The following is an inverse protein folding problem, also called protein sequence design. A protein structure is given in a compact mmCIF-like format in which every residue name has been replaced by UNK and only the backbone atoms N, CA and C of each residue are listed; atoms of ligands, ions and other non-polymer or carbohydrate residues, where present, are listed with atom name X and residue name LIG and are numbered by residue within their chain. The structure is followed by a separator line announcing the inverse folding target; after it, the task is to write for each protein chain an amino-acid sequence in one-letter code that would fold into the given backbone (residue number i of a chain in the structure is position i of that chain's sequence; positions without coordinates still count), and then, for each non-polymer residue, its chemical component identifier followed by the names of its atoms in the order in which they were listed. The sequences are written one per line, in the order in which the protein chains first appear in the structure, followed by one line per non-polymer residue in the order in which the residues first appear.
data_IF_873517496151
#
_entry.id   IF_873517496151
#
_cell.length_a   1.000
_cell.length_b   1.000
_cell.length_c   1.000
_cell.angle_alpha   90.00
_cell.angle_beta   90.00
_cell.angle_gamma   90.00
#
_symmetry.space_group_name_H-M   'P 1'
#
loop_
_entity.id
_entity.type
_entity.pdbx_description
1 polymer ?
#
# COMPACT_ATOMS: atom_id res chain seq x y z
N UNK A 1 47.96 18.19 31.53
CA UNK A 1 47.02 18.83 32.00
C UNK A 1 46.61 19.90 30.39
N UNK A 2 46.42 19.48 28.99
CA UNK A 2 45.67 20.47 28.33
C UNK A 2 44.51 20.86 28.29
N UNK A 3 44.17 22.39 28.54
CA UNK A 3 43.39 23.38 28.17
C UNK A 3 42.92 23.57 27.04
N UNK A 4 41.40 23.19 26.97
CA UNK A 4 40.75 22.92 25.87
C UNK A 4 39.94 24.23 25.85
N UNK A 5 40.22 25.40 24.77
CA UNK A 5 39.82 26.58 24.69
C UNK A 5 38.10 26.86 23.82
N UNK A 6 37.53 26.93 24.64
CA UNK A 6 36.30 26.96 23.46
C UNK A 6 36.03 28.10 23.41
N UNK A 7 36.31 28.50 22.02
CA UNK A 7 35.82 29.87 20.90
C UNK A 7 34.56 29.81 20.55
N UNK A 8 33.39 30.21 21.89
CA UNK A 8 31.57 30.82 21.07
C UNK A 8 31.96 31.94 19.90
N UNK A 9 31.64 31.37 18.80
CA UNK A 9 31.96 32.58 17.57
C UNK A 9 30.05 32.75 17.55
N UNK A 10 29.91 33.58 18.29
CA UNK A 10 28.28 34.41 17.95
C UNK A 10 28.32 35.14 16.65
N UNK A 11 27.38 34.38 15.79
CA UNK A 11 27.01 34.75 14.60
C UNK A 11 25.76 35.31 14.70
N UNK A 12 25.61 37.12 14.96
CA UNK A 12 24.60 38.22 14.53
C UNK A 12 24.23 38.36 13.10
N UNK A 13 22.86 37.52 13.20
CA UNK A 13 22.21 37.18 11.63
C UNK A 13 21.70 38.48 11.88
N UNK A 14 22.04 39.15 10.95
CA UNK A 14 20.57 41.08 10.98
C UNK A 14 20.03 39.99 9.93
N UNK A 15 18.49 40.24 10.41
CA UNK A 15 17.37 40.01 9.87
C UNK A 15 16.84 41.01 9.24
N UNK A 16 17.36 40.81 7.21
CA UNK A 16 16.35 42.07 6.66
C UNK A 16 15.22 41.81 6.75
N UNK A 17 14.11 42.56 7.17
CA UNK A 17 13.10 42.20 7.39
C UNK A 17 12.62 43.13 5.45
N UNK A 18 12.59 42.27 4.77
CA UNK A 18 11.51 43.06 3.43
C UNK A 18 10.03 42.40 3.49
N UNK A 19 9.47 44.12 3.73
CA UNK A 19 8.44 43.83 3.51
C UNK A 19 7.60 43.44 2.00
N UNK A 20 7.33 42.02 2.21
CA UNK A 20 6.62 41.59 1.20
C UNK A 20 5.18 41.84 1.36
N UNK A 21 4.96 43.49 0.30
CA UNK A 21 3.32 43.43 -0.01
C UNK A 21 3.07 42.46 -1.26
N UNK A 22 3.06 41.13 -0.74
CA UNK A 22 2.14 40.98 -1.68
C UNK A 22 0.77 41.20 -1.51
N UNK A 23 0.30 41.81 -2.75
CA UNK A 23 -1.04 42.30 -3.13
C UNK A 23 -1.76 41.00 -3.05
N UNK A 24 -2.57 41.10 -2.34
CA UNK A 24 -4.27 40.57 -2.08
C UNK A 24 -5.09 40.01 -3.20
N UNK A 25 -4.33 40.97 -4.67
CA UNK A 25 -4.56 40.15 -6.28
C UNK A 25 -4.35 38.58 -6.42
N UNK A 26 -3.22 38.25 -5.67
CA UNK A 26 -2.94 36.54 -6.18
C UNK A 26 -3.62 36.03 -5.53
N UNK A 27 -4.66 35.77 -4.21
CA UNK A 27 -5.20 35.09 -3.77
C UNK A 27 -6.82 34.96 -4.22
N UNK A 28 -7.19 36.18 -4.34
CA UNK A 28 -8.48 36.18 -4.96
C UNK A 28 -8.41 35.27 -6.47
N UNK A 29 -7.64 35.39 -7.46
CA UNK A 29 -7.61 34.73 -8.76
C UNK A 29 -7.82 33.26 -8.45
N UNK A 30 -7.06 32.80 -7.87
CA UNK A 30 -7.21 31.62 -7.40
C UNK A 30 -8.46 31.02 -6.67
N UNK A 31 -9.18 31.70 -6.63
CA UNK A 31 -10.54 31.20 -6.19
C UNK A 31 -11.59 30.94 -7.23
N UNK A 32 -11.56 31.17 -8.78
CA UNK A 32 -12.40 31.21 -9.74
C UNK A 32 -11.89 29.95 -10.75
N UNK A 33 -11.70 29.66 -10.36
CA UNK A 33 -10.60 27.92 -11.21
C UNK A 33 -11.33 26.87 -10.16
N UNK A 34 -12.85 26.80 -10.27
CA UNK A 34 -13.36 25.45 -10.06
C UNK A 34 -12.80 24.64 -11.04
N UNK A 35 -11.70 24.06 -10.84
CA UNK A 35 -11.30 23.12 -11.41
C UNK A 35 -12.20 21.85 -10.61
N UNK A 36 -13.09 21.43 -11.43
CA UNK A 36 -13.82 19.97 -11.75
C UNK A 36 -12.86 18.85 -11.23
N UNK A 37 -12.59 18.39 -10.04
CA UNK A 37 -12.33 17.38 -9.30
C UNK A 37 -13.30 16.46 -9.86
N UNK A 38 -12.73 15.69 -10.80
CA UNK A 38 -13.36 14.38 -11.48
C UNK A 38 -13.46 13.23 -10.12
N UNK A 39 -14.30 13.37 -8.75
CA UNK A 39 -14.47 12.54 -8.32
C UNK A 39 -15.38 11.10 -8.69
N UNK A 40 -14.28 10.22 -8.59
CA UNK A 40 -14.95 8.65 -8.92
C UNK A 40 -14.95 7.73 -7.85
N UNK A 41 -16.03 7.31 -8.01
CA UNK A 41 -16.76 6.55 -6.44
C UNK A 41 -15.94 4.99 -7.32
N UNK A 42 -16.65 4.13 -6.19
CA UNK A 42 -16.14 2.99 -6.80
C UNK A 42 -17.19 2.31 -7.26
N UNK A 43 -17.57 1.70 -8.50
CA UNK A 43 -18.48 1.62 -9.16
C UNK A 43 -19.76 0.84 -8.99
N UNK A 44 -19.39 -0.29 -8.39
CA UNK A 44 -20.34 -1.48 -7.78
C UNK A 44 -20.51 -1.29 -6.14
N UNK A 45 -19.86 -0.14 -5.75
CA UNK A 45 -19.92 -0.02 -3.83
C UNK A 45 -18.81 0.28 -3.51
N UNK A 46 -18.14 -1.08 -2.26
CA UNK A 46 -16.97 -0.30 -1.87
C UNK A 46 -15.97 -0.99 -2.75
N UNK A 47 -14.59 -0.78 -2.88
CA UNK A 47 -13.63 -0.98 -3.12
C UNK A 47 -12.38 -1.34 -2.06
N UNK A 48 -12.03 -2.44 -1.43
CA UNK A 48 -10.25 -2.82 -0.86
C UNK A 48 -9.41 -3.43 -1.69
N UNK A 49 -8.44 -2.33 -1.20
CA UNK A 49 -7.03 -2.55 -1.97
C UNK A 49 -6.07 -2.78 -0.92
N UNK A 50 -5.33 -4.50 -0.81
CA UNK A 50 -4.65 -4.57 -0.30
C UNK A 50 -3.03 -4.71 -1.00
N UNK A 51 -1.82 -3.45 -0.07
CA UNK A 51 -1.04 -3.16 -0.65
C UNK A 51 -0.32 -4.28 -0.09
N UNK A 52 1.01 -5.26 -0.83
CA UNK A 52 2.12 -6.03 0.15
C UNK A 52 3.44 -5.91 -1.19
N UNK A 53 3.95 -5.26 0.32
CA UNK A 53 5.49 -4.87 -0.39
C UNK A 53 6.64 -6.03 0.33
N UNK A 54 7.17 -6.50 -0.95
CA UNK A 54 7.94 -7.62 -1.33
C UNK A 54 9.39 -7.54 -1.38
N UNK A 55 9.51 -8.38 -0.51
CA UNK A 55 11.49 -8.41 -1.14
C UNK A 55 11.47 -8.72 -2.39
N UNK A 56 12.43 -8.16 -3.46
CA UNK A 56 12.79 -8.20 -4.45
C UNK A 56 12.88 -10.00 -4.61
N UNK A 57 14.23 -10.48 -4.10
CA UNK A 57 14.78 -11.89 -3.86
C UNK A 57 13.44 -12.79 -3.54
N UNK A 58 12.20 -12.53 -3.17
CA UNK A 58 11.26 -13.24 -2.86
C UNK A 58 10.19 -13.28 -3.92
N UNK A 59 10.18 -12.46 -4.96
CA UNK A 59 8.99 -12.18 -5.54
C UNK A 59 8.51 -13.34 -6.46
N UNK A 60 9.38 -14.25 -7.47
CA UNK A 60 9.11 -14.64 -7.62
C UNK A 60 8.75 -16.12 -6.54
N UNK A 61 8.81 -16.39 -5.46
CA UNK A 61 8.03 -17.62 -4.62
C UNK A 61 6.81 -16.89 -4.07
N UNK A 62 6.79 -15.73 -4.10
CA UNK A 62 5.68 -14.70 -3.92
C UNK A 62 4.30 -15.13 -4.84
N UNK A 63 4.79 -14.52 -5.72
CA UNK A 63 4.00 -14.93 -7.03
C UNK A 63 3.52 -16.36 -7.44
N UNK A 64 4.39 -17.45 -7.52
CA UNK A 64 4.30 -18.93 -7.60
C UNK A 64 3.61 -19.19 -6.11
N UNK A 65 3.53 -18.85 -5.29
CA UNK A 65 2.58 -19.41 -4.21
C UNK A 65 1.08 -18.48 -4.28
N UNK A 66 0.76 -16.90 -4.86
CA UNK A 66 -0.07 -16.63 -5.01
C UNK A 66 -0.78 -16.96 -6.15
N UNK A 67 -0.27 -17.16 -7.30
CA UNK A 67 -0.79 -17.64 -8.96
C UNK A 67 -1.51 -19.15 -8.16
N UNK A 68 -0.53 -19.75 -8.13
CA UNK A 68 -0.78 -21.67 -7.64
C UNK A 68 -1.48 -22.59 -6.63
N UNK A 69 -1.73 -21.52 -5.69
CA UNK A 69 -2.02 -22.28 -4.20
C UNK A 69 -3.25 -21.47 -3.82
N UNK A 70 -3.07 -19.92 -3.45
CA UNK A 70 -3.47 -18.87 -2.93
C UNK A 70 -5.17 -18.60 -3.89
N UNK A 71 -5.14 -18.41 -4.49
CA UNK A 71 -5.64 -17.83 -5.62
C UNK A 71 -7.03 -19.06 -6.28
N UNK A 72 -6.34 -20.68 -6.50
CA UNK A 72 -6.70 -21.62 -6.58
C UNK A 72 -7.77 -22.02 -5.31
N UNK A 73 -7.33 -21.59 -4.03
CA UNK A 73 -7.96 -21.80 -3.05
C UNK A 73 -8.98 -20.93 -2.66
N UNK A 74 -9.05 -19.72 -2.79
CA UNK A 74 -10.28 -18.62 -3.08
C UNK A 74 -11.36 -19.54 -3.93
N UNK A 75 -10.70 -19.29 -5.21
CA UNK A 75 -12.03 -20.16 -6.37
C UNK A 75 -12.52 -21.19 -6.09
N UNK A 76 -11.48 -22.09 -5.55
CA UNK A 76 -12.68 -23.40 -4.87
C UNK A 76 -13.63 -23.14 -3.69
N UNK A 77 -13.20 -22.12 -2.64
CA UNK A 77 -13.75 -21.39 -1.44
C UNK A 77 -15.23 -20.92 -2.42
N UNK A 78 -15.25 -20.02 -2.82
CA UNK A 78 -15.99 -18.92 -3.04
C UNK A 78 -15.18 -17.99 -4.54
N UNK A 79 -16.18 -18.34 -5.66
CA UNK A 79 -16.77 -17.76 -6.68
C UNK A 79 -16.56 -16.63 -7.03
N UNK A 80 -17.04 -15.84 -6.01
CA UNK A 80 -17.97 -14.42 -6.04
C UNK A 80 -16.89 -13.55 -5.89
N UNK A 81 -16.19 -14.44 -4.87
CA UNK A 81 -14.68 -13.19 -4.10
C UNK A 81 -13.29 -13.65 -4.83
N UNK A 82 -13.18 -14.83 -6.14
CA UNK A 82 -12.34 -15.25 -6.67
C UNK A 82 -12.66 -13.91 -8.13
N UNK A 83 -13.62 -13.88 -8.34
CA UNK A 83 -13.94 -13.14 -9.61
C UNK A 83 -14.21 -11.60 -9.51
N UNK A 84 -14.12 -11.24 -8.28
CA UNK A 84 -14.39 -9.94 -7.77
C UNK A 84 -13.05 -9.23 -7.73
N UNK A 85 -11.94 -10.14 -7.29
CA UNK A 85 -10.41 -10.07 -7.07
C UNK A 85 -9.72 -10.09 -8.06
N UNK A 86 -9.02 -8.77 -7.72
CA UNK A 86 -7.81 -8.71 -9.21
C UNK A 86 -5.84 -8.41 -8.21
N UNK A 87 -5.57 -9.47 -8.90
CA UNK A 87 -4.04 -9.39 -8.22
C UNK A 87 -3.30 -8.74 -9.57
N UNK A 88 -2.16 -7.44 -9.24
CA UNK A 88 -1.63 -6.57 -9.91
C UNK A 88 -0.48 -7.09 -9.38
N UNK A 89 0.65 -7.09 -10.07
CA UNK A 89 1.82 -7.47 -10.44
C UNK A 89 2.82 -6.52 -10.78
N UNK A 90 3.60 -5.57 -10.52
CA UNK A 90 4.78 -4.19 -9.93
C UNK A 90 5.13 -4.66 -11.39
N UNK A 91 5.84 -3.49 -12.24
CA UNK A 91 6.78 -3.54 -13.23
C UNK A 91 7.98 -3.02 -12.78
N UNK A 92 8.23 -2.20 -11.72
CA UNK A 92 9.73 -2.00 -11.35
C UNK A 92 9.08 -2.36 -9.54
N UNK A 93 10.37 -1.53 -8.63
CA UNK A 93 10.66 -1.53 -7.55
C UNK A 93 9.95 -0.05 -7.09
N UNK A 94 9.66 0.36 -5.88
CA UNK A 94 9.68 1.30 -5.00
C UNK A 94 10.97 1.66 -4.18
N UNK A 95 10.39 3.02 -4.13
CA UNK A 95 11.76 4.04 -3.63
C UNK A 95 12.53 2.89 -2.79
N UNK A 96 11.75 2.62 -1.95
CA UNK A 96 12.42 1.89 -0.46
C UNK A 96 13.04 0.31 -1.39
N UNK A 97 13.16 -0.08 -2.80
CA UNK A 97 13.53 -0.93 -3.43
C UNK A 97 12.64 -2.69 -3.26
N UNK A 98 11.44 -2.40 -2.49
CA UNK A 98 10.69 -3.16 -2.66
C UNK A 98 10.11 -3.50 -4.02
N UNK A 99 9.24 -4.69 -4.18
CA UNK A 99 7.90 -4.96 -5.13
C UNK A 99 6.49 -4.37 -4.21
N UNK A 100 5.38 -3.72 -5.00
CA UNK A 100 4.51 -3.49 -4.10
C UNK A 100 3.36 -4.45 -5.15
N UNK A 101 3.50 -5.47 -4.82
CA UNK A 101 1.83 -6.09 -5.20
C UNK A 101 0.74 -5.81 -4.69
N UNK A 102 -0.88 -5.99 -5.77
CA UNK A 102 -2.14 -5.72 -4.98
C UNK A 102 -2.47 -6.54 -5.04
N UNK A 103 -3.83 -6.53 -4.33
CA UNK A 103 -4.70 -7.15 -4.30
C UNK A 103 -5.88 -6.13 -4.48
N UNK A 104 -6.75 -6.26 -5.14
CA UNK A 104 -8.29 -5.03 -5.25
C UNK A 104 -9.60 -6.36 -5.30
N UNK A 105 -10.17 -6.18 -4.47
CA UNK A 105 -11.19 -6.78 -4.34
C UNK A 105 -12.54 -5.31 -4.80
N UNK A 106 -12.93 -5.57 -5.94
CA UNK A 106 -14.00 -4.93 -6.75
C UNK A 106 -15.53 -5.67 -7.16
N UNK A 107 -16.52 -5.47 -6.97
CA UNK A 107 -16.61 -5.00 -5.37
C UNK A 107 -16.19 -5.69 -4.40
N UNK A 108 -16.09 -5.05 -3.23
CA UNK A 108 -15.67 -5.71 -2.38
C UNK A 108 -17.01 -6.61 -1.11
N UNK A 109 -17.19 -7.45 -1.01
CA UNK A 109 -18.21 -8.13 -0.53
C UNK A 109 -18.03 -8.63 1.08
N UNK A 110 -18.94 -7.79 1.54
CA UNK A 110 -18.62 -7.23 2.58
C UNK A 110 -19.11 -8.72 3.89
N UNK A 111 -19.98 -9.46 3.64
CA UNK A 111 -20.05 -10.50 4.20
C UNK A 111 -19.17 -12.06 3.55
N UNK A 112 -18.82 -11.91 2.97
CA UNK A 112 -17.56 -12.52 2.32
C UNK A 112 -15.99 -13.06 3.22
N UNK A 113 -15.67 -14.07 3.05
CA UNK A 113 -14.49 -14.14 3.84
C UNK A 113 -13.22 -13.90 2.62
N UNK A 114 -12.00 -13.09 3.32
CA UNK A 114 -11.23 -12.91 2.89
C UNK A 114 -9.86 -13.44 3.22
N UNK A 115 -9.48 -13.92 4.85
CA UNK A 115 -8.70 -14.33 5.69
C UNK A 115 -8.24 -15.48 4.43
N UNK A 116 -7.13 -15.36 3.82
CA UNK A 116 -6.21 -16.25 3.13
C UNK A 116 -5.75 -17.77 3.66
N UNK A 117 -5.39 -17.26 5.67
CA UNK A 117 -5.23 -18.63 6.26
C UNK A 117 -6.39 -18.91 6.60
N UNK A 118 -6.92 -18.65 6.80
CA UNK A 118 -8.82 -19.84 7.11
C UNK A 118 -9.17 -20.25 5.87
N UNK A 119 -9.44 -19.70 4.39
CA UNK A 119 -9.43 -20.39 3.30
C UNK A 119 -8.32 -21.53 2.89
N UNK A 120 -6.72 -21.23 3.14
CA UNK A 120 -6.25 -22.46 3.40
C UNK A 120 -6.28 -23.67 3.91
N UNK A 121 -6.81 -23.47 5.24
CA UNK A 121 -7.34 -24.16 6.34
C UNK A 121 -8.19 -25.23 5.97
N UNK A 122 -9.26 -24.52 5.03
CA UNK A 122 -10.56 -25.08 4.19
C UNK A 122 -10.17 -26.01 2.92
N UNK A 123 -9.39 -25.57 2.59
CA UNK A 123 -9.05 -26.22 1.37
C UNK A 123 -7.97 -27.45 1.24
N UNK A 124 -7.04 -27.30 2.46
CA UNK A 124 -5.39 -27.92 2.33
C UNK A 124 -5.54 -28.84 3.90
N UNK A 125 -6.25 -28.31 4.93
CA UNK A 125 -5.84 -28.72 6.21
C UNK A 125 -4.70 -27.87 6.89
N UNK A 126 -5.02 -27.97 8.58
CA UNK A 126 -4.10 -26.86 8.73
C UNK A 126 -2.48 -27.19 8.77
N UNK A 127 -2.04 -28.53 8.96
CA UNK A 127 -1.04 -28.40 8.84
C UNK A 127 0.00 -27.77 7.31
N UNK A 128 -0.77 -27.93 6.21
CA UNK A 128 -0.54 -27.67 4.90
C UNK A 128 -0.52 -26.14 5.01
N UNK A 129 -2.03 -25.58 5.77
CA UNK A 129 -2.16 -24.12 5.48
C UNK A 129 -0.72 -23.07 6.36
N UNK A 130 -0.72 -23.69 7.36
CA UNK A 130 0.59 -22.94 8.30
C UNK A 130 1.93 -23.25 6.95
N UNK A 131 2.08 -24.35 6.41
CA UNK A 131 3.31 -24.53 5.54
C UNK A 131 3.63 -23.38 4.71
N UNK A 132 2.27 -23.78 3.58
CA UNK A 132 1.86 -22.34 2.58
C UNK A 132 1.68 -20.99 3.08
N UNK A 133 1.61 -21.13 4.30
CA UNK A 133 0.80 -19.67 4.44
C UNK A 133 2.23 -18.45 5.08
N UNK A 134 3.17 -19.66 6.20
CA UNK A 134 4.26 -19.25 6.71
C UNK A 134 5.32 -18.87 5.46
N UNK A 135 5.43 -19.41 4.18
CA UNK A 135 6.15 -19.19 2.88
C UNK A 135 6.19 -18.22 2.60
N UNK A 136 4.63 -18.32 2.73
CA UNK A 136 3.98 -17.01 1.72
C UNK A 136 4.14 -15.80 2.87
N UNK A 137 4.15 -15.32 3.64
CA UNK A 137 4.25 -14.42 4.82
C UNK A 137 5.92 -13.92 4.76
N UNK A 138 6.95 -15.31 4.49
CA UNK A 138 8.16 -14.60 4.63
C UNK A 138 9.22 -13.86 3.64
N UNK A 139 7.77 -13.80 2.41
CA UNK A 139 8.54 -12.90 1.26
C UNK A 139 7.98 -11.26 1.44
N UNK A 140 7.00 -11.06 2.43
CA UNK A 140 7.11 -9.63 2.76
C UNK A 140 8.48 -9.13 3.72
N UNK A 141 8.47 -7.77 3.06
CA UNK A 141 9.62 -6.92 3.55
C UNK A 141 8.74 -5.76 4.70
N UNK A 142 7.24 -5.60 4.60
CA UNK A 142 6.81 -4.80 6.00
C UNK A 142 5.27 -5.45 6.05
N UNK A 143 4.45 -5.17 7.02
CA UNK A 143 2.90 -5.27 7.09
C UNK A 143 2.23 -5.17 6.29
N UNK A 144 1.31 -5.89 6.00
CA UNK A 144 0.12 -5.46 4.85
C UNK A 144 0.01 -4.25 4.89
N UNK A 145 -0.33 -3.43 3.91
CA UNK A 145 -1.29 -2.33 4.18
C UNK A 145 -2.39 -2.47 3.44
N UNK A 146 -3.98 -2.57 4.17
CA UNK A 146 -5.70 -2.62 3.73
C UNK A 146 -5.96 -0.88 3.73
N UNK A 147 -6.34 -0.45 2.32
CA UNK A 147 -7.03 0.75 1.97
C UNK A 147 -8.70 0.58 1.50
N UNK A 148 -9.68 0.98 1.99
CA UNK A 148 -11.33 1.27 1.57
C UNK A 148 -11.23 2.40 0.80
N UNK A 149 -11.87 1.87 -0.11
CA UNK A 149 -12.63 3.12 -1.26
C UNK A 149 -14.21 2.75 -1.14
N UNK A 150 -14.70 4.36 -1.32
CA UNK A 150 -16.44 3.60 -1.38
C UNK A 150 -16.85 4.98 -2.93
#
# INVERSE_FOLDING_TARGET
MKKILIIIATLLLSACVVPLSIGNKAVEESRDNNEVVNTVYAKNGKTMVALNYILPQRAGQFEMLTKTIIMPAIKRQDIEVFNSLKFLVPEETNEDGNLTYMFIADPYLEDKNYDIFEILVSQYGRARAEEYFDRWITCFAYEQEVISFR
#
